data_IF_689541127435
#
_entry.id   IF_689541127435
#
_cell.length_a   1.000
_cell.length_b   1.000
_cell.length_c   1.000
_cell.angle_alpha   90.00
_cell.angle_beta   90.00
_cell.angle_gamma   90.00
#
_symmetry.space_group_name_H-M   'P 1'
#
loop_
_entity.id
_entity.type
_entity.pdbx_description
1 polymer ?
#
# COMPACT_ATOMS: atom_id res chain seq x y z
N UNK A 1 44.31 5.33 20.20
CA UNK A 1 43.97 5.20 18.89
C UNK A 1 44.59 6.74 18.26
N UNK A 2 45.83 6.85 17.31
CA UNK A 2 46.32 7.35 16.69
C UNK A 2 45.90 8.16 15.52
N UNK A 3 44.64 9.32 15.45
CA UNK A 3 44.05 9.39 13.90
C UNK A 3 45.23 9.95 13.28
N UNK A 4 46.36 10.05 13.16
CA UNK A 4 47.33 11.11 12.29
C UNK A 4 47.77 9.38 11.60
N UNK A 5 47.46 8.38 11.42
CA UNK A 5 47.95 7.17 10.92
C UNK A 5 46.47 6.24 10.06
N UNK A 6 45.70 7.41 10.10
CA UNK A 6 44.17 6.88 9.20
C UNK A 6 44.55 7.52 7.94
N UNK A 7 44.78 7.01 7.24
CA UNK A 7 44.88 7.36 5.31
C UNK A 7 43.48 7.86 5.01
N UNK A 8 43.58 8.98 4.52
CA UNK A 8 42.15 9.53 3.84
C UNK A 8 41.32 8.43 3.26
N UNK A 9 42.00 7.67 2.24
CA UNK A 9 40.98 6.73 1.82
C UNK A 9 40.37 5.91 2.57
N UNK A 10 40.86 5.38 3.69
CA UNK A 10 39.91 5.12 4.88
C UNK A 10 38.75 5.87 5.53
N UNK A 11 39.39 6.87 5.41
CA UNK A 11 37.76 8.49 5.71
C UNK A 11 36.82 7.99 5.19
N UNK A 12 37.22 8.37 3.61
CA UNK A 12 36.10 7.99 2.27
C UNK A 12 35.30 6.73 2.15
N UNK A 13 36.37 5.30 2.87
CA UNK A 13 35.63 4.30 2.89
C UNK A 13 34.34 4.17 4.11
N UNK A 14 34.77 5.27 4.97
CA UNK A 14 34.05 4.62 6.45
C UNK A 14 32.30 5.93 6.08
N UNK A 15 33.18 7.10 5.54
CA UNK A 15 32.14 8.02 5.09
C UNK A 15 31.08 7.32 3.77
N UNK A 16 31.84 6.48 3.17
CA UNK A 16 30.54 5.56 1.79
C UNK A 16 29.85 4.52 2.79
N UNK A 17 30.49 3.98 3.79
CA UNK A 17 29.84 2.81 4.10
C UNK A 17 28.78 3.30 5.54
N UNK A 18 28.92 4.56 5.78
CA UNK A 18 27.98 5.27 6.75
C UNK A 18 26.91 5.40 5.47
N UNK A 19 26.82 6.31 4.34
CA UNK A 19 26.00 6.61 3.51
C UNK A 19 25.70 5.08 2.93
N UNK A 20 26.13 4.52 2.69
CA UNK A 20 25.18 3.08 2.25
C UNK A 20 24.22 2.65 3.54
N UNK A 21 24.93 2.81 4.65
CA UNK A 21 23.97 1.90 5.70
C UNK A 21 22.76 2.82 6.08
N UNK A 22 23.21 4.30 5.76
CA UNK A 22 21.88 5.26 6.24
C UNK A 22 20.29 5.08 4.72
N UNK A 23 21.06 4.81 3.34
CA UNK A 23 20.00 4.74 2.81
C UNK A 23 19.73 3.53 2.52
N UNK A 24 20.49 2.45 2.68
CA UNK A 24 19.94 1.12 3.22
C UNK A 24 18.59 1.11 4.10
N UNK A 25 19.12 1.99 5.27
CA UNK A 25 17.59 2.23 6.66
C UNK A 25 16.60 2.68 5.94
N UNK A 26 16.85 4.10 4.89
CA UNK A 26 15.52 4.55 4.37
C UNK A 26 15.17 3.58 3.13
N UNK A 27 15.73 3.33 2.33
CA UNK A 27 15.06 2.45 1.69
C UNK A 27 14.47 1.24 1.95
N UNK A 28 14.80 0.66 3.09
CA UNK A 28 14.22 -0.42 3.80
C UNK A 28 12.78 -0.47 4.02
N UNK A 29 11.80 -1.96 3.42
CA UNK A 29 10.45 -1.98 3.70
C UNK A 29 10.40 -1.28 4.86
N UNK A 30 9.75 -0.27 5.14
CA UNK A 30 9.01 0.11 6.01
C UNK A 30 8.86 -0.68 7.03
N UNK A 31 9.64 -0.51 8.24
CA UNK A 31 9.10 -1.49 9.61
C UNK A 31 7.43 -1.07 9.71
N UNK A 32 7.31 -0.01 9.32
CA UNK A 32 6.01 1.02 9.81
C UNK A 32 4.93 0.33 8.56
N UNK A 33 5.05 0.08 7.74
CA UNK A 33 4.41 -0.31 6.54
C UNK A 33 4.06 -1.86 6.78
N UNK A 34 5.11 -2.74 7.17
CA UNK A 34 4.78 -4.31 7.40
C UNK A 34 3.57 -3.98 8.71
N UNK A 35 3.81 -3.02 9.97
CA UNK A 35 3.30 -2.79 10.66
C UNK A 35 1.76 -2.54 10.31
N UNK A 36 1.72 -1.79 9.78
CA UNK A 36 0.27 -1.37 9.25
C UNK A 36 -0.41 -2.63 8.63
N UNK A 37 0.16 -3.26 7.15
CA UNK A 37 -0.15 -4.54 6.96
C UNK A 37 -0.88 -5.42 7.90
N UNK A 38 -0.08 -5.76 8.56
CA UNK A 38 -0.30 -6.62 9.85
C UNK A 38 -1.41 -6.52 10.48
N UNK A 39 -2.10 -5.38 10.92
CA UNK A 39 -3.22 -4.13 11.42
C UNK A 39 -4.27 -4.72 10.57
N UNK A 40 -4.08 -4.48 9.02
CA UNK A 40 -4.92 -4.63 8.29
C UNK A 40 -5.63 -6.08 8.60
N UNK A 41 -4.30 -7.10 8.18
CA UNK A 41 -4.97 -8.83 8.34
C UNK A 41 -5.27 -9.07 10.00
N UNK A 42 -5.21 -8.38 10.56
CA UNK A 42 -6.01 -8.65 12.23
C UNK A 42 -7.26 -8.40 12.44
N UNK A 43 -7.50 -7.01 11.81
CA UNK A 43 -8.56 -6.40 12.17
C UNK A 43 -9.44 -6.48 11.09
N UNK A 44 -9.42 -6.81 9.81
CA UNK A 44 -10.17 -6.97 8.14
C UNK A 44 -11.54 -8.05 8.56
N UNK A 45 -12.62 -7.52 7.98
CA UNK A 45 -13.71 -8.19 8.69
C UNK A 45 -13.47 -9.56 7.57
N UNK A 46 -14.35 -10.45 7.87
CA UNK A 46 -14.50 -11.78 7.23
C UNK A 46 -14.98 -11.16 5.31
N UNK A 47 -15.55 -10.44 5.19
CA UNK A 47 -15.95 -9.30 3.86
C UNK A 47 -14.35 -9.29 2.88
N UNK A 48 -13.44 -8.10 3.75
CA UNK A 48 -12.08 -7.72 3.60
C UNK A 48 -11.12 -8.78 3.05
N UNK A 49 -11.49 -9.75 4.20
CA UNK A 49 -10.50 -10.87 4.26
C UNK A 49 -10.46 -11.62 2.51
N UNK A 50 -11.51 -11.91 2.36
CA UNK A 50 -11.99 -12.82 1.19
C UNK A 50 -12.33 -11.93 -0.02
N UNK A 51 -11.93 -11.02 0.18
CA UNK A 51 -11.94 -10.14 -1.03
C UNK A 51 -11.15 -10.20 -1.94
N UNK A 52 -11.18 -10.02 -3.50
CA UNK A 52 -10.15 -10.82 -4.57
C UNK A 52 -8.71 -9.80 -4.88
N UNK A 53 -9.10 -8.85 -4.63
CA UNK A 53 -7.84 -7.95 -4.22
C UNK A 53 -7.27 -7.68 -3.11
N UNK A 54 -6.27 -8.23 -2.69
CA UNK A 54 -5.68 -7.66 -1.38
C UNK A 54 -4.88 -6.48 -1.72
N UNK A 55 -6.08 -5.59 -0.37
CA UNK A 55 -5.85 -4.50 0.12
C UNK A 55 -4.62 -4.30 1.05
N UNK A 56 -3.85 -3.59 0.68
CA UNK A 56 -2.28 -3.45 1.45
C UNK A 56 -1.57 -2.03 1.55
N UNK A 57 -0.94 -1.97 2.44
CA UNK A 57 -0.25 -0.37 2.19
C UNK A 57 1.06 -0.72 1.14
N UNK A 58 1.53 -0.02 0.71
CA UNK A 58 2.50 0.16 -0.10
C UNK A 58 3.94 0.73 0.74
N UNK A 59 3.55 2.05 1.09
CA UNK A 59 4.40 3.19 1.58
C UNK A 59 3.69 3.66 2.36
N UNK A 60 4.33 4.03 3.21
CA UNK A 60 4.00 5.05 3.82
C UNK A 60 5.15 6.61 4.17
N UNK A 61 4.73 7.87 4.01
CA UNK A 61 5.17 9.12 3.16
C UNK A 61 4.73 10.27 4.23
N UNK A 62 5.91 9.99 6.00
CA UNK A 62 5.35 11.26 6.91
C UNK A 62 4.25 10.82 7.40
N UNK A 63 3.03 11.17 7.56
CA UNK A 63 1.97 11.03 8.33
C UNK A 63 0.88 10.23 7.51
N UNK A 64 1.54 10.02 5.94
CA UNK A 64 0.45 9.74 5.06
C UNK A 64 0.55 8.49 4.80
N UNK A 65 -0.18 7.12 4.87
CA UNK A 65 -0.24 6.05 4.10
C UNK A 65 -0.75 5.87 2.66
N UNK A 66 0.01 5.54 2.05
CA UNK A 66 -0.34 5.08 0.73
C UNK A 66 -0.65 3.69 0.16
N UNK A 67 -1.79 3.29 0.10
CA UNK A 67 -2.39 2.17 0.12
C UNK A 67 -3.17 2.15 -1.40
N UNK A 68 -2.81 0.40 -1.94
CA UNK A 68 -2.74 0.16 -3.21
C UNK A 68 -4.11 -0.47 -3.41
N UNK A 69 -5.01 0.15 -4.81
CA UNK A 69 -6.42 0.35 -5.12
C UNK A 69 -6.69 -0.24 -6.80
N UNK A 70 -7.01 -1.42 -7.18
CA UNK A 70 -7.05 -1.98 -8.15
C UNK A 70 -7.89 -0.69 -9.19
N UNK A 71 -7.95 0.32 -8.71
CA UNK A 71 -8.79 1.18 -9.64
C UNK A 71 -8.27 2.51 -9.51
N UNK A 72 -8.41 3.42 -10.91
CA UNK A 72 -7.87 4.71 -10.58
C UNK A 72 -8.47 5.45 -11.91
N UNK A 73 -8.58 6.63 -12.74
CA UNK A 73 -8.80 7.70 -13.57
C UNK A 73 -8.25 6.40 -14.87
N UNK A 74 -6.85 6.01 -14.74
CA UNK A 74 -6.47 4.83 -16.11
C UNK A 74 -7.47 3.71 -15.67
N UNK A 75 -7.68 3.02 -14.29
CA UNK A 75 -8.09 1.70 -14.88
C UNK A 75 -9.34 2.02 -13.94
N UNK A 76 -10.65 2.03 -14.66
CA UNK A 76 -11.78 2.32 -14.13
C UNK A 76 -12.11 0.80 -13.50
N UNK A 77 -13.15 1.32 -12.18
CA UNK A 77 -13.68 -0.11 -11.88
C UNK A 77 -14.66 -1.64 -12.71
N UNK A 78 -15.32 -1.01 -13.21
CA UNK A 78 -15.81 -1.81 -14.45
C UNK A 78 -14.56 -2.77 -14.88
N UNK A 79 -13.57 -2.23 -15.16
CA UNK A 79 -12.44 -3.42 -15.50
C UNK A 79 -11.74 -3.98 -14.82
N UNK A 80 -11.47 -3.89 -13.45
CA UNK A 80 -11.38 -4.99 -12.29
C UNK A 80 -12.58 -5.79 -12.21
N UNK A 81 -13.67 -5.26 -12.00
CA UNK A 81 -14.96 -6.16 -11.55
C UNK A 81 -15.23 -7.03 -12.99
N UNK A 82 -14.77 -6.67 -13.95
CA UNK A 82 -15.40 -7.22 -14.81
C UNK A 82 -14.81 -8.22 -15.49
N UNK A 83 -12.99 -8.22 -15.11
CA UNK A 83 -12.05 -9.10 -14.62
C UNK A 83 -12.02 -10.10 -13.87
N UNK A 84 -12.70 -9.72 -12.40
CA UNK A 84 -13.46 -11.00 -11.11
C UNK A 84 -14.52 -11.45 -11.74
N UNK A 85 -14.79 -10.88 -12.34
CA UNK A 85 -16.53 -11.53 -12.54
C UNK A 85 -16.99 -11.48 -13.94
N UNK A 86 -16.55 -12.44 -14.49
CA UNK A 86 -17.10 -12.40 -15.77
C UNK A 86 -18.43 -12.70 -16.29
N UNK A 87 -19.16 -13.29 -15.15
CA UNK A 87 -20.33 -13.74 -15.28
C UNK A 87 -21.47 -12.23 -15.22
N UNK A 88 -20.86 -11.44 -15.05
CA UNK A 88 -21.79 -10.30 -14.43
C UNK A 88 -21.53 -8.83 -15.50
N UNK A 89 -22.30 -8.50 -16.02
CA UNK A 89 -22.41 -7.22 -17.12
C UNK A 89 -22.00 -6.32 -16.76
N UNK A 90 -20.68 -5.81 -16.67
CA UNK A 90 -20.16 -4.52 -16.03
C UNK A 90 -20.66 -3.38 -16.71
N UNK A 91 -20.82 -3.82 -17.95
CA UNK A 91 -20.95 -2.95 -19.40
C UNK A 91 -22.68 -1.92 -18.94
N UNK A 92 -23.80 -2.19 -18.15
CA UNK A 92 -24.96 -2.21 -17.79
C UNK A 92 -24.48 -1.46 -16.92
N UNK A 93 -24.67 -0.29 -16.29
CA UNK A 93 -24.85 0.66 -15.19
C UNK A 93 -26.11 0.55 -13.99
N UNK A 94 -27.22 0.14 -14.64
CA UNK A 94 -28.01 -0.45 -14.07
C UNK A 94 -28.38 -1.88 -13.83
N UNK A 95 -27.40 -2.75 -14.00
CA UNK A 95 -27.60 -4.04 -13.49
C UNK A 95 -27.38 -3.93 -12.04
N UNK A 96 -28.28 -4.42 -11.44
CA UNK A 96 -28.43 -4.37 -9.66
C UNK A 96 -26.83 -5.40 -9.40
N UNK A 97 -26.79 -6.67 -10.11
CA UNK A 97 -25.61 -6.78 -9.92
C UNK A 97 -24.10 -6.40 -9.66
N UNK A 98 -23.79 -5.78 -11.14
CA UNK A 98 -22.99 -4.63 -10.80
C UNK A 98 -22.73 -3.87 -9.79
N UNK A 99 -23.83 -2.82 -9.78
CA UNK A 99 -24.11 -2.27 -8.59
C UNK A 99 -23.87 -2.50 -7.20
N UNK A 100 -23.74 -4.02 -6.70
CA UNK A 100 -23.71 -4.49 -5.61
C UNK A 100 -22.45 -4.69 -5.63
N UNK A 101 -21.57 -4.93 -6.33
CA UNK A 101 -19.75 -5.52 -6.97
C UNK A 101 -19.10 -3.73 -6.94
N UNK A 102 -19.83 -2.83 -7.32
CA UNK A 102 -19.65 -1.14 -6.81
C UNK A 102 -19.56 -1.04 -5.42
N UNK A 103 -20.33 -1.30 -4.87
CA UNK A 103 -20.80 -1.05 -3.35
C UNK A 103 -19.81 -1.66 -2.91
N UNK A 104 -19.76 -3.48 -2.86
CA UNK A 104 -19.20 -3.82 -2.11
C UNK A 104 -17.54 -3.35 -2.08
N UNK A 105 -16.86 -3.10 -3.43
CA UNK A 105 -15.49 -2.44 -3.30
C UNK A 105 -15.34 -1.27 -3.06
N UNK A 106 -16.61 -0.39 -2.92
CA UNK A 106 -15.98 1.10 -1.84
C UNK A 106 -16.84 0.53 -0.48
N UNK A 107 -17.19 -0.29 0.04
CA UNK A 107 -17.07 -1.03 1.43
C UNK A 107 -15.55 -1.20 1.81
N UNK A 108 -15.01 -2.25 1.20
CA UNK A 108 -13.92 -2.97 1.57
C UNK A 108 -12.75 -1.69 1.57
N UNK A 109 -12.43 -0.66 0.47
CA UNK A 109 -12.23 0.35 0.58
C UNK A 109 -12.25 0.90 1.68
N UNK A 110 -13.34 1.38 2.56
CA UNK A 110 -13.53 2.41 3.02
C UNK A 110 -12.92 1.81 4.81
N UNK A 111 -13.45 0.60 4.92
CA UNK A 111 -12.89 -0.74 5.69
C UNK A 111 -11.34 -0.47 6.03
N UNK A 112 -10.79 -0.54 5.11
CA UNK A 112 -9.05 -0.27 4.65
C UNK A 112 -8.46 0.93 5.19
N UNK A 113 -9.04 1.71 4.85
CA UNK A 113 -8.87 3.25 5.00
C UNK A 113 -9.36 3.76 6.53
N UNK A 114 -10.22 3.28 6.91
CA UNK A 114 -10.63 3.58 8.63
C UNK A 114 -9.76 2.60 9.48
N UNK A 115 -9.00 1.47 9.61
CA UNK A 115 -8.47 1.01 9.99
C UNK A 115 -6.90 1.22 9.75
N UNK A 116 -6.48 1.89 8.78
CA UNK A 116 -5.02 2.57 8.90
C UNK A 116 -4.85 3.82 8.94
N UNK A 117 -5.82 4.31 9.21
CA UNK A 117 -5.99 6.19 9.57
C UNK A 117 -6.59 6.05 11.14
N UNK A 118 -7.18 4.96 11.76
CA UNK A 118 -7.30 4.86 13.35
C UNK A 118 -5.21 4.49 13.68
N UNK A 119 -4.29 4.21 13.10
CA UNK A 119 -3.03 3.64 13.71
C UNK A 119 -2.60 5.14 14.46
N UNK A 120 -1.40 5.18 15.24
CA UNK A 120 -0.69 6.35 15.43
C UNK A 120 0.03 6.71 14.24
N UNK A 121 0.01 8.20 14.73
CA UNK A 121 0.95 8.71 13.17
C UNK A 121 0.61 8.65 12.24
N UNK A 122 -0.61 8.33 11.81
CA UNK A 122 -1.35 8.48 10.25
C UNK A 122 -2.34 9.18 10.40
N UNK A 123 -2.50 10.26 9.62
CA UNK A 123 -3.31 11.42 9.27
C UNK A 123 -3.76 11.75 8.44
N UNK A 124 -3.64 10.92 7.19
CA UNK A 124 -4.13 10.84 6.14
C UNK A 124 -3.71 9.21 5.22
N UNK A 125 -4.85 8.96 4.16
CA UNK A 125 -4.60 7.99 3.09
C UNK A 125 -4.69 9.00 1.92
N UNK A 126 -3.67 8.33 0.78
CA UNK A 126 -3.73 8.05 -0.46
C UNK A 126 -3.65 6.99 -0.96
N UNK A 127 -4.38 7.46 -2.03
CA UNK A 127 -4.75 5.79 -2.66
C UNK A 127 -3.83 6.01 -4.41
N UNK A 128 -2.95 4.61 -4.56
CA UNK A 128 -2.36 4.80 -5.71
C UNK A 128 -2.42 3.23 -6.53
N UNK A 129 -2.66 3.23 -7.56
CA UNK A 129 -2.94 1.98 -8.63
C UNK A 129 -1.65 1.03 -8.05
N UNK A 130 -2.50 -0.25 -8.17
CA UNK A 130 -1.26 -1.42 -8.10
C UNK A 130 -1.09 -1.86 -9.48
N UNK A 131 -0.03 -1.01 -10.02
CA UNK A 131 0.27 -1.96 -11.40
C UNK A 131 0.86 -2.93 -11.11
N UNK A 132 1.38 -3.72 -10.63
CA UNK A 132 1.70 -4.85 -9.98
C UNK A 132 1.07 -6.15 -10.12
N UNK A 133 -0.10 -5.63 -9.96
CA UNK A 133 -1.38 -6.20 -9.83
C UNK A 133 -1.85 -6.62 -10.87
N UNK A 134 -2.23 -5.54 -11.72
CA UNK A 134 -2.11 -5.25 -13.34
C UNK A 134 -1.42 -6.25 -13.83
#
# INVERSE_FOLDING_TARGET
MNFRNIKSWQWALLVLALLVALDWAIRRPDGRTRELNGVIQTQASPQLKNYPYPFHVLRVEGSTAVIGTPRNFDMPAFRFLGAMYPDVNVKDANNPAFIALQNALGKVQDEVRDIVLAQPGISSVKWELDREWL
#
